data_IF_270728617241
#
_entry.id   IF_270728617241
#
_cell.length_a   1.000
_cell.length_b   1.000
_cell.length_c   1.000
_cell.angle_alpha   90.00
_cell.angle_beta   90.00
_cell.angle_gamma   90.00
#
_symmetry.space_group_name_H-M   'P 1'
#
loop_
_entity.id
_entity.type
_entity.pdbx_description
1 polymer ?
#
# COMPACT_ATOMS: atom_id res chain seq x y z
N UNK A 1 -42.52 0.80 -22.28
CA UNK A 1 -41.74 1.95 -22.37
C UNK A 1 -40.73 1.07 -20.92
N UNK A 2 -39.56 0.49 -21.57
CA UNK A 2 -38.64 -0.47 -20.67
C UNK A 2 -37.88 0.11 -19.43
N UNK A 3 -38.45 -0.49 -18.54
CA UNK A 3 -37.42 0.57 -17.44
C UNK A 3 -36.02 -0.31 -17.52
N UNK A 4 -35.16 0.64 -18.52
CA UNK A 4 -33.58 -0.47 -18.38
C UNK A 4 -32.68 -0.27 -16.85
N UNK A 5 -33.04 -1.55 -16.36
CA UNK A 5 -32.46 -1.98 -15.42
C UNK A 5 -30.84 -1.57 -15.60
N UNK A 6 -30.40 -0.29 -15.49
CA UNK A 6 -29.52 0.26 -15.47
C UNK A 6 -28.48 -0.54 -14.28
N UNK A 7 -27.59 -1.35 -14.57
CA UNK A 7 -27.03 -1.78 -13.25
C UNK A 7 -25.62 -0.31 -12.62
N UNK A 8 -24.62 -0.87 -11.37
CA UNK A 8 -24.64 0.20 -10.90
C UNK A 8 -23.27 1.13 -11.74
N UNK A 9 -23.10 2.26 -11.58
CA UNK A 9 -22.78 3.10 -12.29
C UNK A 9 -20.79 2.52 -12.69
N UNK A 10 -21.05 1.94 -13.75
CA UNK A 10 -19.63 1.27 -14.10
C UNK A 10 -18.70 1.80 -14.38
N UNK A 11 -19.12 3.31 -14.97
CA UNK A 11 -17.65 4.67 -14.52
C UNK A 11 -17.11 4.65 -13.58
N UNK A 12 -17.91 5.29 -12.33
CA UNK A 12 -17.52 4.68 -11.33
C UNK A 12 -16.73 3.71 -10.58
N UNK A 13 -17.17 2.71 -10.94
CA UNK A 13 -16.93 1.78 -10.25
C UNK A 13 -15.07 1.54 -11.13
N UNK A 14 -15.38 1.72 -12.36
CA UNK A 14 -13.81 1.69 -12.99
C UNK A 14 -12.96 2.82 -12.32
N UNK A 15 -13.43 4.01 -12.17
CA UNK A 15 -12.50 5.10 -11.27
C UNK A 15 -12.31 4.83 -10.00
N UNK A 16 -12.79 4.21 -9.18
CA UNK A 16 -12.50 3.15 -7.74
C UNK A 16 -11.26 2.57 -7.99
N UNK A 17 -11.83 1.23 -8.97
CA UNK A 17 -10.62 0.68 -9.16
C UNK A 17 -9.76 1.07 -9.66
N UNK A 18 -9.41 1.98 -10.57
CA UNK A 18 -7.92 2.89 -10.87
C UNK A 18 -7.38 3.35 -10.02
N UNK A 19 -8.36 4.02 -8.85
CA UNK A 19 -7.35 4.55 -7.52
C UNK A 19 -7.17 3.29 -6.80
N UNK A 20 -7.68 2.16 -6.13
CA UNK A 20 -7.18 1.34 -5.71
C UNK A 20 -5.78 0.51 -6.55
N UNK A 21 -5.79 0.82 -7.70
CA UNK A 21 -4.69 -0.16 -8.38
C UNK A 21 -3.53 0.80 -8.07
N UNK A 22 -3.60 2.51 -8.39
CA UNK A 22 -2.53 3.14 -8.11
C UNK A 22 -1.87 3.22 -6.96
N UNK A 23 -2.74 2.51 -5.75
CA UNK A 23 -2.35 2.73 -4.43
C UNK A 23 -1.44 2.15 -3.59
N UNK A 24 -2.03 0.83 -4.37
CA UNK A 24 -1.33 -0.63 -4.48
C UNK A 24 -0.12 -0.67 -4.78
N UNK A 25 0.19 -0.05 -6.09
CA UNK A 25 1.39 -0.31 -7.04
C UNK A 25 2.78 0.90 -6.20
N UNK A 26 1.90 2.03 -5.80
CA UNK A 26 2.59 2.89 -4.88
C UNK A 26 2.92 2.32 -3.50
N UNK A 27 2.45 1.68 -2.85
CA UNK A 27 2.36 0.87 -1.61
C UNK A 27 4.17 -0.32 -2.12
N UNK A 28 3.85 -0.89 -3.22
CA UNK A 28 4.33 -1.76 -3.53
C UNK A 28 5.91 -0.85 -3.53
N UNK A 29 5.89 -0.73 -4.57
CA UNK A 29 7.55 0.14 -4.70
C UNK A 29 8.30 1.13 -4.30
N UNK A 30 7.11 1.72 -2.95
CA UNK A 30 7.82 1.83 -1.65
C UNK A 30 8.26 1.02 -1.37
N UNK A 31 7.53 -0.07 -0.68
CA UNK A 31 7.98 -1.60 0.13
C UNK A 31 9.44 -1.94 -0.43
N UNK A 32 9.24 -2.01 -2.14
CA UNK A 32 10.72 -2.21 -2.55
C UNK A 32 11.50 -1.58 -2.29
N UNK A 33 11.12 -0.53 -3.10
CA UNK A 33 12.53 0.76 -2.67
C UNK A 33 13.25 0.86 -1.23
N UNK A 34 12.50 0.34 -0.14
CA UNK A 34 12.84 0.18 1.44
C UNK A 34 13.44 -1.05 1.76
N UNK A 35 13.11 -2.37 1.56
CA UNK A 35 13.62 -3.59 1.37
C UNK A 35 14.04 -4.61 0.93
N UNK A 36 14.47 -4.07 -0.51
CA UNK A 36 15.60 -4.48 -1.58
C UNK A 36 16.83 -3.62 -1.41
N UNK A 37 17.02 -2.76 -0.68
CA UNK A 37 18.50 -2.30 -0.68
C UNK A 37 19.41 -3.47 0.39
N UNK A 38 18.22 -3.96 1.26
CA UNK A 38 18.93 -4.44 2.02
C UNK A 38 19.84 -5.39 1.64
N UNK A 39 19.49 -6.16 0.72
CA UNK A 39 19.70 -7.65 0.46
C UNK A 39 21.02 -7.07 -0.90
N UNK A 40 20.64 -6.03 -1.54
CA UNK A 40 21.58 -5.48 -2.65
C UNK A 40 22.72 -5.10 -2.18
N UNK A 41 22.95 -4.49 -0.87
CA UNK A 41 23.73 -3.78 -0.01
C UNK A 41 24.43 -4.97 0.26
N UNK A 42 23.73 -6.02 1.24
CA UNK A 42 24.67 -6.80 2.34
C UNK A 42 25.22 -8.20 1.01
N UNK A 43 24.94 -8.33 0.07
CA UNK A 43 25.64 -9.11 -1.05
C UNK A 43 26.73 -8.58 -1.75
N UNK A 44 26.61 -7.08 -1.62
CA UNK A 44 27.91 -6.23 -2.84
C UNK A 44 28.69 -5.68 -2.44
N UNK A 45 28.31 -5.04 -1.16
CA UNK A 45 28.93 -3.85 -0.35
C UNK A 45 29.25 -4.19 1.46
N UNK A 46 30.53 -3.64 1.92
CA UNK A 46 30.64 -3.51 3.66
C UNK A 46 30.32 -2.59 4.09
N UNK A 47 28.58 -1.69 3.36
CA UNK A 47 28.31 -0.44 3.77
C UNK A 47 27.67 -0.97 5.39
N UNK A 48 26.81 -1.92 5.31
CA UNK A 48 25.83 -2.58 6.45
C UNK A 48 27.07 -3.33 7.81
N UNK A 49 28.10 -3.51 7.07
CA UNK A 49 28.83 -3.92 8.23
C UNK A 49 29.36 -2.85 9.09
N UNK A 50 29.37 -1.93 9.01
CA UNK A 50 29.35 -0.66 9.55
C UNK A 50 29.46 -0.96 11.20
N UNK A 51 30.03 -1.19 12.42
CA UNK A 51 29.88 -1.37 13.79
C UNK A 51 29.47 0.17 14.11
N UNK A 52 28.02 0.27 14.86
CA UNK A 52 27.88 1.37 15.85
C UNK A 52 28.30 1.34 17.09
N UNK A 53 27.90 0.28 18.11
CA UNK A 53 27.93 -0.28 19.26
C UNK A 53 27.64 -1.60 19.64
N UNK A 54 28.88 -2.12 20.29
CA UNK A 54 29.11 -3.35 21.17
C UNK A 54 28.73 -4.53 19.81
N UNK A 55 29.02 -4.47 18.67
CA UNK A 55 28.92 -5.10 17.73
C UNK A 55 27.56 -5.17 16.78
N UNK A 56 26.26 -4.16 17.42
CA UNK A 56 25.67 -3.68 16.39
C UNK A 56 25.88 -2.88 14.89
N UNK A 57 25.75 -3.75 14.11
CA UNK A 57 25.96 -3.08 12.87
C UNK A 57 24.97 -2.51 12.22
N UNK A 58 25.43 -1.25 11.13
CA UNK A 58 24.02 -0.40 11.08
C UNK A 58 23.17 -1.26 10.11
N UNK A 59 23.26 -2.68 9.62
CA UNK A 59 22.74 -2.95 9.47
C UNK A 59 20.89 -3.76 9.98
N UNK A 60 21.75 -3.78 11.51
CA UNK A 60 20.49 -3.92 12.39
C UNK A 60 19.80 -2.52 12.57
N UNK A 61 20.16 -1.66 12.56
CA UNK A 61 19.22 0.05 12.50
C UNK A 61 18.51 -0.64 10.99
N UNK A 62 19.04 -0.56 10.16
CA UNK A 62 18.46 -0.65 9.03
C UNK A 62 17.03 -1.29 8.89
N UNK A 63 17.08 -2.88 9.45
CA UNK A 63 16.30 -4.05 9.36
C UNK A 63 15.13 -3.34 10.26
N UNK A 64 15.62 -2.66 12.01
CA UNK A 64 14.66 -1.81 12.75
C UNK A 64 13.75 -1.23 12.24
N UNK A 65 14.28 -0.10 11.13
CA UNK A 65 13.66 0.78 10.44
C UNK A 65 12.68 0.35 9.50
N UNK A 66 12.75 -0.80 8.81
CA UNK A 66 12.19 -1.81 8.20
C UNK A 66 10.81 -1.75 8.91
N UNK A 67 10.91 -2.57 9.73
CA UNK A 67 9.48 -2.81 10.20
C UNK A 67 8.48 -1.33 11.27
N UNK A 68 9.24 -0.53 11.14
CA UNK A 68 8.57 0.50 11.68
C UNK A 68 7.72 1.52 10.29
N UNK A 69 8.19 1.52 9.01
CA UNK A 69 7.70 1.45 7.88
C UNK A 69 6.77 0.30 7.42
N UNK A 70 6.78 -0.91 7.84
CA UNK A 70 5.31 -1.80 7.76
C UNK A 70 4.45 -1.82 8.56
N UNK A 71 4.85 -1.32 9.63
CA UNK A 71 3.74 -1.18 10.49
C UNK A 71 2.94 0.71 10.18
N UNK A 72 3.62 1.63 10.22
CA UNK A 72 3.41 3.10 9.77
C UNK A 72 2.55 2.79 8.18
N UNK A 73 2.80 1.87 7.16
CA UNK A 73 2.02 1.81 6.43
C UNK A 73 1.04 0.81 6.36
N UNK A 74 0.41 -0.61 7.19
CA UNK A 74 -0.39 -1.10 7.43
C UNK A 74 -1.63 -0.65 8.22
N UNK A 75 -0.94 0.81 9.04
CA UNK A 75 -1.94 1.72 9.78
C UNK A 75 -2.01 2.44 8.71
N UNK A 76 -1.71 2.79 7.53
CA UNK A 76 -2.00 3.65 7.13
C UNK A 76 -3.54 3.33 6.14
N UNK A 77 -2.64 1.91 5.46
CA UNK A 77 -3.45 1.29 4.40
C UNK A 77 -4.58 1.07 4.93
N UNK A 78 -4.80 0.37 6.68
CA UNK A 78 -5.98 0.27 7.06
C UNK A 78 -7.11 1.28 6.80
N UNK A 79 -6.31 2.52 7.51
CA UNK A 79 -7.08 3.88 7.45
C UNK A 79 -7.92 4.40 5.89
N UNK A 80 -7.61 4.23 5.11
CA UNK A 80 -7.68 4.47 3.57
C UNK A 80 -8.76 3.09 3.05
N UNK A 81 -8.41 1.94 3.53
CA UNK A 81 -9.50 0.59 3.20
C UNK A 81 -10.98 1.16 3.79
N UNK A 82 -10.95 1.58 4.74
CA UNK A 82 -12.32 1.83 5.65
C UNK A 82 -13.08 2.85 4.64
N UNK A 83 -11.92 3.75 4.69
CA UNK A 83 -13.15 5.16 3.56
C UNK A 83 -13.06 5.07 2.37
N UNK A 84 -12.59 3.74 1.43
CA UNK A 84 -12.54 3.37 0.37
C UNK A 84 -13.81 2.40 0.28
N UNK A 85 -14.23 1.69 1.03
CA UNK A 85 -15.53 0.37 1.35
C UNK A 85 -16.52 1.47 1.65
N UNK A 86 -16.56 2.33 2.52
CA UNK A 86 -17.86 3.58 2.65
C UNK A 86 -17.99 4.19 1.03
N UNK A 87 -16.97 4.86 0.26
CA UNK A 87 -17.20 5.03 -1.25
C UNK A 87 -17.87 3.99 -1.88
N UNK A 88 -17.23 2.76 -1.83
CA UNK A 88 -17.55 1.66 -2.78
C UNK A 88 -19.19 1.53 -2.46
N UNK A 89 -19.51 1.30 -1.63
CA UNK A 89 -21.10 0.53 -0.87
C UNK A 89 -22.09 2.00 -1.14
N UNK A 90 -21.35 3.33 -1.08
CA UNK A 90 -22.20 4.28 -1.37
C UNK A 90 -22.70 4.27 -3.14
N UNK A 91 -21.58 4.04 -3.85
CA UNK A 91 -21.72 3.53 -5.46
C UNK A 91 -22.75 2.43 -5.90
N UNK A 92 -22.66 1.52 -4.87
CA UNK A 92 -23.00 -0.01 -5.32
C UNK A 92 -24.62 0.01 -4.77
N UNK A 93 -24.72 1.03 -3.42
CA UNK A 93 -26.02 1.06 -3.23
C UNK A 93 -26.74 2.21 -3.84
N UNK A 94 -26.65 3.16 -4.04
CA UNK A 94 -26.89 4.24 -4.82
C UNK A 94 -27.32 4.41 -5.73
N UNK A 95 -27.14 3.40 -6.37
CA UNK A 95 -27.38 3.08 -7.88
C UNK A 95 -28.36 1.93 -7.68
N UNK A 96 -28.79 1.63 -6.44
CA UNK A 96 -30.15 0.23 -6.27
C UNK A 96 -31.50 1.00 -6.05
N UNK A 97 -31.64 2.49 -5.69
CA UNK A 97 -32.85 3.09 -4.83
C UNK A 97 -33.32 3.77 -6.22
N UNK A 98 -32.53 4.02 -7.23
CA UNK A 98 -32.92 4.86 -8.24
C UNK A 98 -33.68 4.23 -9.41
#
# INVERSE_FOLDING_TARGET
MTALNEGPDVTALYALSRERTRLTLGMSAAVLAFFLPLPILGGFTSLLDGVLFQGVTVAWVYAFAQFVVAIAGARWYSTWASDFDRRLDAVVTGGRDR
#
